data_IF_903218010942
#
_entry.id   IF_903218010942
#
_cell.length_a   1.000
_cell.length_b   1.000
_cell.length_c   1.000
_cell.angle_alpha   90.00
_cell.angle_beta   90.00
_cell.angle_gamma   90.00
#
_symmetry.space_group_name_H-M   'P 1'
#
loop_
_entity.id
_entity.type
_entity.pdbx_description
1 polymer ?
#
# COMPACT_ATOMS: atom_id res chain seq x y z
N UNK A 1 14.74 -18.48 -20.15
CA UNK A 1 12.97 -17.49 -19.98
C UNK A 1 12.12 -18.29 -18.80
N UNK A 2 11.53 -17.36 -18.32
CA UNK A 2 11.35 -17.28 -16.86
C UNK A 2 10.51 -18.27 -17.10
N UNK A 3 9.92 -19.41 -16.09
CA UNK A 3 8.65 -20.69 -16.03
C UNK A 3 7.27 -19.75 -16.57
N UNK A 4 6.50 -19.87 -16.91
CA UNK A 4 5.02 -19.87 -17.06
C UNK A 4 4.54 -19.26 -16.06
N UNK A 5 4.73 -20.00 -14.97
CA UNK A 5 4.17 -20.34 -13.58
C UNK A 5 4.98 -19.03 -12.53
N UNK A 6 6.24 -18.32 -13.15
CA UNK A 6 6.15 -17.61 -12.58
C UNK A 6 5.94 -16.33 -12.17
N UNK A 7 5.12 -16.53 -11.19
CA UNK A 7 4.16 -15.29 -10.71
C UNK A 7 5.03 -14.13 -9.66
N UNK A 8 6.29 -14.37 -9.34
CA UNK A 8 7.36 -13.65 -8.54
C UNK A 8 7.38 -12.25 -8.68
N UNK A 9 7.33 -11.62 -10.08
CA UNK A 9 7.09 -9.99 -10.35
C UNK A 9 5.85 -9.52 -10.34
N UNK A 10 4.87 -10.37 -10.19
CA UNK A 10 3.38 -10.28 -10.20
C UNK A 10 3.40 -10.07 -8.52
N UNK A 11 3.77 -10.97 -7.98
CA UNK A 11 3.49 -10.70 -6.27
C UNK A 11 3.94 -9.81 -5.88
N UNK A 12 5.43 -9.46 -6.02
CA UNK A 12 6.26 -8.42 -5.90
C UNK A 12 5.73 -6.89 -6.26
N UNK A 13 4.85 -6.87 -7.37
CA UNK A 13 4.00 -5.43 -7.73
C UNK A 13 3.18 -5.41 -6.53
N UNK A 14 2.02 -6.32 -6.12
CA UNK A 14 1.52 -6.35 -5.15
C UNK A 14 1.60 -5.67 -4.28
N UNK A 15 2.57 -6.52 -3.44
CA UNK A 15 3.12 -6.43 -2.06
C UNK A 15 3.84 -5.07 -2.10
N UNK A 16 4.38 -4.23 -3.16
CA UNK A 16 4.91 -2.99 -3.26
C UNK A 16 3.89 -1.96 -3.00
N UNK A 17 2.91 -2.20 -4.04
CA UNK A 17 1.18 -1.90 -4.47
C UNK A 17 0.72 -1.44 -2.56
N UNK A 18 0.76 -2.44 -2.06
CA UNK A 18 0.07 -2.68 -0.81
C UNK A 18 0.98 -1.67 0.41
N UNK A 19 2.17 -2.22 0.48
CA UNK A 19 2.98 -0.93 1.11
C UNK A 19 3.17 0.44 0.67
N UNK A 20 2.47 0.64 -0.34
CA UNK A 20 2.38 2.28 -1.02
C UNK A 20 1.27 2.56 -0.61
N UNK A 21 0.02 1.96 -0.48
CA UNK A 21 -1.28 2.36 -0.31
C UNK A 21 -1.59 2.70 1.38
N UNK A 22 -0.89 1.47 2.35
CA UNK A 22 -0.58 1.72 3.74
C UNK A 22 -0.20 2.28 4.41
N UNK A 23 1.18 2.76 3.66
CA UNK A 23 1.87 4.41 4.12
C UNK A 23 0.96 5.29 3.49
N UNK A 24 0.54 5.33 2.80
CA UNK A 24 -0.46 6.69 2.41
C UNK A 24 -1.40 6.97 3.26
N UNK A 25 -2.18 5.97 3.51
CA UNK A 25 -2.91 5.70 4.44
C UNK A 25 -2.56 5.88 6.17
N UNK A 26 -1.45 5.93 6.22
CA UNK A 26 -0.84 5.58 7.55
C UNK A 26 -0.84 7.39 7.85
N UNK A 27 -0.12 8.16 6.77
CA UNK A 27 0.78 9.67 6.79
C UNK A 27 -0.71 10.45 6.67
N UNK A 28 -1.74 10.15 6.51
CA UNK A 28 -2.87 10.95 6.40
C UNK A 28 -3.98 11.21 8.15
N UNK A 29 -3.49 11.32 9.08
CA UNK A 29 -3.67 11.29 10.27
C UNK A 29 -5.06 11.79 10.60
N UNK A 30 -5.75 12.20 10.02
CA UNK A 30 -7.63 12.63 9.90
C UNK A 30 -8.28 11.62 9.01
N UNK A 31 -7.44 10.77 8.66
CA UNK A 31 -8.06 9.42 7.69
C UNK A 31 -7.79 10.13 6.31
N UNK A 32 -8.53 9.12 5.51
CA UNK A 32 -8.12 9.22 3.68
C UNK A 32 -9.52 8.86 3.27
N UNK A 33 -9.34 9.94 2.29
CA UNK A 33 -11.00 9.94 1.25
C UNK A 33 -10.33 9.14 -0.13
N UNK A 34 -11.77 8.42 -0.67
CA UNK A 34 -11.39 7.78 -1.99
C UNK A 34 -10.81 9.32 -3.06
N UNK A 35 -11.17 10.26 -2.92
CA UNK A 35 -10.33 11.52 -3.49
C UNK A 35 -9.82 11.87 -3.40
N UNK A 36 -9.15 11.66 -2.40
CA UNK A 36 -7.39 12.16 -1.59
C UNK A 36 -6.45 10.99 -2.65
N UNK A 37 -6.43 9.85 -2.72
CA UNK A 37 -6.26 8.77 -3.62
C UNK A 37 -6.05 9.13 -4.98
N UNK A 38 -7.20 10.19 -5.54
CA UNK A 38 -6.83 10.48 -6.59
C UNK A 38 -5.69 11.05 -7.29
N UNK A 39 -5.25 11.76 -6.68
CA UNK A 39 -3.77 12.65 -6.26
C UNK A 39 -2.70 11.70 -6.44
N UNK A 40 -2.42 10.93 -6.30
CA UNK A 40 -1.69 10.34 -6.37
C UNK A 40 -1.66 9.17 -7.53
N UNK A 41 -1.72 9.80 -8.61
CA UNK A 41 -1.67 9.26 -9.98
C UNK A 41 -3.17 8.59 -10.96
N UNK A 42 -2.43 8.47 -12.33
CA UNK A 42 -3.73 8.23 -12.95
C UNK A 42 -4.07 6.46 -13.04
N UNK A 43 -4.49 5.97 -12.05
CA UNK A 43 -5.22 4.91 -11.28
C UNK A 43 -6.88 5.74 -11.50
N UNK A 44 -7.19 4.33 -12.23
CA UNK A 44 -8.77 4.30 -12.62
C UNK A 44 -9.70 4.57 -11.72
N UNK A 45 -10.51 5.16 -11.06
CA UNK A 45 -11.67 5.36 -9.87
C UNK A 45 -12.24 4.11 -9.45
N UNK A 46 -12.33 3.24 -10.32
CA UNK A 46 -13.70 1.90 -9.59
C UNK A 46 -12.30 1.15 -9.34
N UNK A 47 -11.20 1.06 -10.09
CA UNK A 47 -10.13 0.29 -9.32
C UNK A 47 -9.63 0.52 -7.95
N UNK A 48 -9.55 1.61 -7.93
CA UNK A 48 -8.63 2.52 -6.39
C UNK A 48 -10.03 2.09 -5.19
N UNK A 49 -11.37 2.16 -5.79
CA UNK A 49 -12.90 2.04 -4.87
C UNK A 49 -12.55 0.52 -4.56
N UNK A 50 -12.19 -0.51 -5.89
CA UNK A 50 -12.33 -1.75 -5.74
C UNK A 50 -11.22 -2.04 -4.48
N UNK A 51 -10.07 -1.86 -4.69
CA UNK A 51 -8.76 -2.17 -3.83
C UNK A 51 -9.58 -1.47 -2.68
N UNK A 52 -9.51 -0.22 -2.24
CA UNK A 52 -9.85 -0.13 -0.56
C UNK A 52 -11.08 -0.99 0.05
N UNK A 53 -11.98 -0.95 -0.41
CA UNK A 53 -13.40 -2.17 -0.32
C UNK A 53 -12.61 -3.41 0.07
N UNK A 54 -11.79 -3.79 -0.93
CA UNK A 54 -11.40 -5.21 -0.46
C UNK A 54 -10.22 -4.93 1.00
N UNK A 55 -9.83 -4.19 0.92
CA UNK A 55 -8.87 -3.87 2.00
C UNK A 55 -9.24 -3.68 3.37
N UNK A 56 -10.84 -3.00 3.03
CA UNK A 56 -12.01 -2.52 4.21
C UNK A 56 -12.86 -3.80 4.53
N UNK A 57 -13.14 -4.76 3.76
CA UNK A 57 -13.59 -6.49 3.78
C UNK A 57 -12.28 -7.54 4.35
N UNK A 58 -10.94 -6.87 4.32
CA UNK A 58 -10.07 -8.45 4.66
C UNK A 58 -9.47 -7.16 5.75
N UNK A 59 -10.16 -6.41 6.39
CA UNK A 59 -10.10 -6.05 7.99
C UNK A 59 -8.78 -5.24 7.94
N UNK A 60 -7.87 -4.78 7.02
CA UNK A 60 -6.66 -4.06 6.77
C UNK A 60 -6.86 -3.04 7.12
N UNK A 61 -7.98 -2.00 6.75
CA UNK A 61 -8.40 -0.71 6.89
C UNK A 61 -9.64 -0.46 7.53
N UNK A 62 -9.93 0.03 8.63
CA UNK A 62 -10.74 0.95 9.31
C UNK A 62 -11.74 2.08 8.26
N UNK A 63 -12.98 2.21 8.47
CA UNK A 63 -13.65 3.20 8.25
C UNK A 63 -14.58 3.74 8.98
N UNK A 64 -14.55 5.27 9.48
CA UNK A 64 -15.21 5.86 10.12
C UNK A 64 -16.03 7.05 9.01
N UNK A 65 -17.41 6.69 8.65
CA UNK A 65 -18.32 7.36 8.41
C UNK A 65 -18.26 8.57 9.20
N UNK A 66 -17.93 9.62 8.50
CA UNK A 66 -18.33 11.03 9.35
C UNK A 66 -19.50 11.82 8.15
N UNK A 67 -20.10 12.01 8.80
CA UNK A 67 -21.08 13.31 8.40
C UNK A 67 -20.70 14.26 8.31
N UNK A 68 -19.72 14.52 6.85
CA UNK A 68 -19.48 15.96 7.22
C UNK A 68 -20.47 16.69 6.49
N UNK A 69 -21.61 17.04 7.14
CA UNK A 69 -23.10 17.37 6.40
C UNK A 69 -23.06 19.16 6.19
N UNK A 70 -21.71 19.44 6.85
CA UNK A 70 -22.02 21.09 6.49
C UNK A 70 -21.19 21.75 5.26
N UNK A 71 -20.39 21.38 4.40
CA UNK A 71 -19.88 21.26 2.98
C UNK A 71 -20.32 20.75 1.71
N UNK A 72 -20.60 19.60 1.79
CA UNK A 72 -21.07 19.29 0.68
C UNK A 72 -22.17 17.72 1.09
N UNK A 73 -23.54 17.92 0.64
CA UNK A 73 -24.09 16.65 1.52
C UNK A 73 -24.15 15.09 1.05
N UNK A 74 -22.87 15.03 0.99
CA UNK A 74 -22.52 13.21 0.64
C UNK A 74 -21.57 13.14 1.70
N UNK A 75 -22.19 12.04 2.78
CA UNK A 75 -20.89 11.36 3.62
C UNK A 75 -19.27 10.81 3.06
N UNK A 76 -18.47 11.70 3.54
CA UNK A 76 -17.28 10.93 3.28
C UNK A 76 -16.91 9.76 3.85
N UNK A 77 -16.10 9.05 3.34
CA UNK A 77 -15.14 7.65 3.91
C UNK A 77 -14.21 7.85 4.07
N UNK A 78 -13.69 7.81 5.58
CA UNK A 78 -12.13 8.12 5.90
C UNK A 78 -12.08 6.69 6.13
N UNK A 79 -10.98 6.59 5.61
CA UNK A 79 -10.38 5.25 5.67
C UNK A 79 -8.56 5.47 6.90
N UNK A 80 -8.58 4.74 7.86
CA UNK A 80 -7.30 4.42 8.64
C UNK A 80 -6.78 3.47 8.75
N UNK A 81 -5.76 3.21 8.85
CA UNK A 81 -4.97 1.88 8.39
C UNK A 81 -5.50 0.96 10.16
N UNK A 82 -5.81 -0.39 9.91
CA UNK A 82 -6.01 -1.05 11.84
C UNK A 82 -4.95 -1.47 12.09
N UNK A 83 -4.82 -2.18 13.20
CA UNK A 83 -3.95 -3.22 13.61
C UNK A 83 -3.41 -4.08 13.18
N UNK A 84 -4.65 -4.87 12.37
CA UNK A 84 -4.00 -6.25 11.54
C UNK A 84 -3.54 -5.38 9.92
N UNK A 85 -3.51 -4.27 9.63
CA UNK A 85 -3.44 -3.14 8.51
C UNK A 85 -1.66 -3.02 8.69
N UNK A 86 -1.46 -2.37 10.19
CA UNK A 86 0.18 -2.05 10.34
C UNK A 86 0.76 -3.42 10.75
N UNK A 87 0.06 -4.55 11.17
CA UNK A 87 0.91 -5.95 11.03
C UNK A 87 1.36 -6.44 10.00
N UNK A 88 0.44 -6.14 9.13
CA UNK A 88 0.58 -6.88 7.41
C UNK A 88 1.57 -5.54 6.49
N UNK A 89 1.57 -4.11 7.39
CA UNK A 89 2.60 -3.48 6.39
C UNK A 89 3.80 -3.70 7.20
N UNK A 90 4.48 -4.05 8.35
CA UNK A 90 5.88 -4.77 9.21
C UNK A 90 5.60 -6.31 8.04
N UNK A 91 4.94 -6.72 8.02
CA UNK A 91 5.46 -8.06 6.96
C UNK A 91 5.96 -8.02 5.41
N UNK A 92 5.33 -7.26 5.47
CA UNK A 92 5.28 -6.80 3.51
C UNK A 92 6.55 -5.83 3.69
N UNK A 93 6.98 -5.48 4.38
CA UNK A 93 8.30 -4.24 4.58
C UNK A 93 9.49 -5.16 4.54
N UNK A 94 9.24 -6.76 6.01
CA UNK A 94 10.18 -7.63 5.88
C UNK A 94 10.64 -8.41 4.92
N UNK A 95 9.66 -9.10 4.39
CA UNK A 95 9.61 -9.93 2.62
C UNK A 95 10.43 -9.01 1.74
N UNK A 96 10.05 -7.09 1.81
CA UNK A 96 10.90 -6.77 0.52
C UNK A 96 12.26 -6.74 0.91
N UNK A 97 12.80 -6.23 1.96
CA UNK A 97 13.78 -6.42 2.94
C UNK A 97 14.38 -7.40 2.41
N UNK A 98 13.76 -8.65 2.37
CA UNK A 98 13.99 -10.30 1.86
C UNK A 98 14.75 -10.31 0.73
N UNK A 99 13.92 -9.57 -0.30
CA UNK A 99 14.08 -9.55 -1.70
C UNK A 99 15.13 -8.65 -2.03
N UNK A 100 15.41 -7.90 -1.35
CA UNK A 100 16.54 -6.54 -1.31
C UNK A 100 18.13 -7.09 -1.03
N UNK A 101 17.90 -7.74 0.06
CA UNK A 101 19.32 -8.76 0.55
C UNK A 101 19.68 -9.87 -0.41
N UNK A 102 18.45 -10.39 -1.23
CA UNK A 102 18.60 -11.51 -2.18
C UNK A 102 19.47 -11.38 -3.07
N UNK A 103 19.09 -9.98 -3.72
CA UNK A 103 19.65 -9.23 -4.91
C UNK A 103 21.10 -8.83 -4.64
N UNK A 104 21.40 -8.29 -3.56
CA UNK A 104 22.56 -7.60 -3.13
C UNK A 104 23.60 -9.15 -3.00
N UNK A 105 23.32 -9.77 -2.40
CA UNK A 105 23.88 -11.29 -2.30
C UNK A 105 24.13 -11.73 -4.16
N UNK A 106 23.16 -11.79 -4.88
CA UNK A 106 23.28 -12.44 -6.11
C UNK A 106 23.78 -11.20 -6.84
N UNK A 107 24.08 -10.30 -7.03
CA UNK A 107 24.37 -9.48 -7.85
C UNK A 107 25.28 -7.77 -7.06
N UNK A 108 26.50 -8.35 -6.70
CA UNK A 108 27.45 -7.73 -5.77
C UNK A 108 27.91 -6.91 -6.79
N UNK A 109 28.49 -6.81 -7.77
CA UNK A 109 28.81 -5.53 -8.40
C UNK A 109 27.39 -4.73 -8.93
N UNK A 110 26.12 -4.50 -8.67
CA UNK A 110 24.84 -3.70 -9.10
C UNK A 110 24.71 -3.23 -7.64
N UNK A 111 25.67 -3.88 -6.48
CA UNK A 111 25.23 -2.58 -5.49
C UNK A 111 25.58 -1.17 -5.66
N UNK A 112 24.50 -0.43 -6.33
CA UNK A 112 24.07 0.29 -5.47
C UNK A 112 24.02 1.44 -3.98
N UNK A 113 24.57 2.72 -4.02
CA UNK A 113 24.39 2.85 -2.38
C UNK A 113 23.01 3.16 -2.22
N UNK A 114 22.06 1.98 -2.53
CA UNK A 114 20.90 2.26 -2.20
C UNK A 114 20.54 1.50 -0.53
N UNK A 115 20.52 2.54 0.19
CA UNK A 115 19.91 2.48 1.55
C UNK A 115 18.29 2.23 1.57
N UNK A 116 17.96 0.55 1.33
CA UNK A 116 16.65 0.41 1.09
C UNK A 116 15.71 0.21 2.88
N UNK A 117 16.48 0.45 3.70
CA UNK A 117 15.86 0.74 4.87
C UNK A 117 15.46 1.48 4.78
N UNK A 118 16.23 2.87 5.18
CA UNK A 118 15.70 3.89 4.63
C UNK A 118 14.25 4.56 3.81
N UNK A 119 14.17 3.32 2.58
CA UNK A 119 13.37 3.76 1.54
C UNK A 119 11.92 3.10 2.38
N UNK A 120 12.34 2.16 2.87
CA UNK A 120 11.10 1.37 3.81
C UNK A 120 10.36 1.69 4.87
N UNK A 121 11.11 2.62 5.85
CA UNK A 121 10.84 3.47 6.75
C UNK A 121 10.06 4.87 6.49
#
# INVERSE_FOLDING_TARGET
MWPKEFKFFQEFFDDFRLIFIFNTVKDFQNGLTYYDLKKYGNIPHSKIYRTMKTLEEDGFLSVKKEDLSNESGRPKHLFFLSEKGEEKLVELRFKLVNIFKFIKLRFPQSSSDLDYEKFLN
#
